data_IF_010137863233
#
_entry.id   IF_010137863233
#
_cell.length_a   1.000
_cell.length_b   1.000
_cell.length_c   1.000
_cell.angle_alpha   90.00
_cell.angle_beta   90.00
_cell.angle_gamma   90.00
#
_symmetry.space_group_name_H-M   'P 1'
#
loop_
_entity.id
_entity.type
_entity.pdbx_description
1 polymer ?
#
# COMPACT_ATOMS: atom_id res chain seq x y z
N UNK A 1 25.86 -49.93 16.65
CA UNK A 1 25.25 -48.48 17.35
C UNK A 1 24.90 -47.28 16.43
N UNK A 2 24.08 -47.29 15.58
CA UNK A 2 24.22 -46.65 14.33
C UNK A 2 22.72 -45.99 13.77
N UNK A 3 21.95 -46.40 14.02
CA UNK A 3 20.60 -46.51 13.37
C UNK A 3 19.52 -45.10 14.06
N UNK A 4 20.22 -45.11 15.25
CA UNK A 4 19.99 -43.87 15.80
C UNK A 4 19.98 -42.44 15.08
N UNK A 5 21.47 -42.45 14.55
CA UNK A 5 22.23 -40.99 13.94
C UNK A 5 21.41 -41.17 12.40
N UNK A 6 20.89 -42.33 11.96
CA UNK A 6 19.98 -42.11 10.67
C UNK A 6 18.98 -41.84 10.87
N UNK A 7 18.28 -41.93 11.78
CA UNK A 7 16.78 -41.72 12.04
C UNK A 7 16.76 -39.64 12.25
N UNK A 8 17.75 -39.50 12.87
CA UNK A 8 18.08 -37.86 13.32
C UNK A 8 18.17 -37.16 12.07
N UNK A 9 19.21 -37.86 10.98
CA UNK A 9 19.52 -37.01 10.04
C UNK A 9 18.38 -36.83 8.91
N UNK A 10 17.94 -38.40 9.13
CA UNK A 10 16.53 -38.60 8.21
C UNK A 10 15.18 -37.52 8.33
N UNK A 11 15.03 -37.28 10.02
CA UNK A 11 13.76 -36.70 10.68
C UNK A 11 14.65 -34.94 10.44
N UNK A 12 15.68 -34.87 10.48
CA UNK A 12 16.37 -33.25 9.76
C UNK A 12 16.37 -32.74 8.47
N UNK A 13 16.44 -33.81 7.56
CA UNK A 13 16.05 -33.44 5.94
C UNK A 13 14.79 -32.97 5.53
N UNK A 14 13.86 -34.13 6.48
CA UNK A 14 12.38 -34.36 6.09
C UNK A 14 11.70 -32.65 6.90
N UNK A 15 12.18 -32.42 8.26
CA UNK A 15 11.95 -31.02 8.71
C UNK A 15 12.67 -29.97 7.90
N UNK A 16 13.74 -30.02 7.30
CA UNK A 16 14.17 -28.80 6.31
C UNK A 16 13.53 -28.73 5.21
N UNK A 17 12.70 -29.91 4.73
CA UNK A 17 11.87 -30.18 3.13
C UNK A 17 10.85 -29.75 3.53
N UNK A 18 9.87 -30.04 4.85
CA UNK A 18 8.60 -28.99 5.42
C UNK A 18 8.81 -27.70 5.65
N UNK A 19 10.23 -27.03 6.05
CA UNK A 19 10.34 -25.77 6.28
C UNK A 19 10.34 -25.02 4.86
N UNK A 20 11.33 -25.48 4.24
CA UNK A 20 11.65 -24.92 2.99
C UNK A 20 9.86 -25.29 1.97
N UNK A 21 9.18 -25.85 2.28
CA UNK A 21 8.08 -26.04 1.25
C UNK A 21 7.14 -25.10 1.97
N UNK A 22 6.77 -25.07 3.31
CA UNK A 22 5.99 -23.74 3.48
C UNK A 22 6.53 -22.61 3.65
N UNK A 23 8.02 -22.17 3.80
CA UNK A 23 8.41 -20.86 3.48
C UNK A 23 8.12 -20.91 2.02
N UNK A 24 8.31 -21.86 1.17
CA UNK A 24 7.80 -21.09 -0.32
C UNK A 24 6.45 -20.92 -0.43
N UNK A 25 6.09 -21.72 0.12
CA UNK A 25 4.20 -21.88 -0.33
C UNK A 25 3.69 -19.95 0.46
N UNK A 26 4.18 -19.70 1.53
CA UNK A 26 3.96 -18.48 2.33
C UNK A 26 4.70 -17.28 0.96
N UNK A 27 5.82 -17.69 0.95
CA UNK A 27 6.20 -16.64 0.26
C UNK A 27 5.89 -16.53 -1.22
N UNK A 28 5.12 -17.74 -1.74
CA UNK A 28 4.17 -18.04 -3.04
C UNK A 28 3.01 -17.30 -2.84
N UNK A 29 2.25 -16.68 -1.58
CA UNK A 29 1.30 -16.41 -1.39
C UNK A 29 1.42 -14.55 -1.04
N UNK A 30 2.29 -14.36 -0.99
CA UNK A 30 2.64 -13.23 -0.40
C UNK A 30 3.01 -12.45 -1.47
N UNK A 31 3.84 -13.15 -2.54
CA UNK A 31 4.61 -12.88 -4.07
C UNK A 31 3.01 -12.24 -4.86
N UNK A 32 1.72 -14.12 -4.80
CA UNK A 32 1.47 -13.58 -6.24
C UNK A 32 -0.02 -13.16 -5.65
N UNK A 33 -0.49 -12.49 -4.47
CA UNK A 33 -1.73 -11.97 -4.46
C UNK A 33 -2.28 -10.88 -5.29
N UNK A 34 -2.98 -10.90 -6.65
CA UNK A 34 -3.23 -9.93 -7.11
C UNK A 34 -4.40 -10.49 -6.88
N UNK A 35 -4.78 -8.73 -5.85
CA UNK A 35 -5.96 -8.79 -5.20
C UNK A 35 -7.08 -7.77 -6.02
N UNK A 36 -8.05 -7.61 -6.59
CA UNK A 36 -8.51 -6.09 -6.96
C UNK A 36 -9.26 -5.73 -6.04
N UNK A 37 -9.10 -4.02 -5.78
CA UNK A 37 -9.75 -3.19 -4.58
C UNK A 37 -10.15 -2.19 -5.06
N UNK A 38 -11.64 -2.16 -4.48
CA UNK A 38 -11.94 -0.35 -4.62
C UNK A 38 -11.48 0.52 -4.00
N UNK A 39 -10.67 1.52 -5.29
CA UNK A 39 -10.09 2.88 -4.45
C UNK A 39 -11.13 3.63 -3.20
N UNK A 40 -11.28 4.04 -2.04
CA UNK A 40 -11.36 4.61 -1.17
C UNK A 40 -11.81 6.28 -1.79
N UNK A 41 -12.50 7.05 -1.48
CA UNK A 41 -12.74 8.24 -1.63
C UNK A 41 -12.08 8.78 -0.27
N UNK A 42 -10.43 9.82 -0.30
CA UNK A 42 -9.54 10.49 0.25
C UNK A 42 -9.89 11.79 0.13
N UNK A 43 -10.89 12.56 -0.96
CA UNK A 43 -10.66 13.69 -1.32
C UNK A 43 -11.30 14.28 0.45
N UNK A 44 -10.43 15.85 0.27
CA UNK A 44 -10.76 16.55 1.34
C UNK A 44 -10.33 16.40 2.76
N UNK A 45 -9.58 14.68 2.97
CA UNK A 45 -8.80 14.05 3.99
C UNK A 45 -7.39 14.41 3.95
N UNK A 46 -6.24 14.99 5.07
CA UNK A 46 -5.66 14.86 5.66
C UNK A 46 -4.74 13.89 4.89
N UNK A 47 -3.02 13.85 4.29
CA UNK A 47 -2.21 12.49 3.96
C UNK A 47 -2.19 11.78 4.79
N UNK A 48 -2.45 11.90 6.57
CA UNK A 48 -2.33 10.84 7.25
C UNK A 48 -3.13 10.17 7.10
N UNK A 49 -4.73 10.96 7.49
CA UNK A 49 -6.14 10.35 7.18
C UNK A 49 -5.87 9.24 5.87
N UNK A 50 -6.06 9.97 4.67
CA UNK A 50 -5.96 9.60 3.14
C UNK A 50 -4.74 8.11 2.95
N UNK A 51 -3.69 8.10 3.56
CA UNK A 51 -2.74 7.39 3.84
C UNK A 51 -3.15 5.70 4.64
N UNK A 52 -3.77 5.89 5.87
CA UNK A 52 -4.64 5.13 7.06
C UNK A 52 -5.43 4.07 6.12
N UNK A 53 -6.85 5.00 5.43
CA UNK A 53 -7.41 4.58 4.70
C UNK A 53 -7.40 3.37 3.41
N UNK A 54 -6.14 4.05 3.00
CA UNK A 54 -5.62 3.40 1.59
C UNK A 54 -4.94 2.17 2.54
N UNK A 55 -4.02 2.14 3.54
CA UNK A 55 -3.87 0.86 4.10
C UNK A 55 -4.67 -0.28 4.11
N UNK A 56 -5.56 0.34 4.81
CA UNK A 56 -6.69 -0.43 5.09
C UNK A 56 -7.55 -1.38 4.26
N UNK A 57 -7.18 -0.87 2.94
CA UNK A 57 -7.67 -1.44 1.09
C UNK A 57 -5.91 -1.98 0.73
N UNK A 58 -4.75 -2.56 1.70
CA UNK A 58 -3.48 -2.83 0.96
C UNK A 58 -3.11 -1.85 -0.03
N UNK A 59 -3.73 -0.75 -0.15
CA UNK A 59 -3.32 0.60 -1.12
C UNK A 59 -2.07 1.45 -0.71
N UNK A 60 -1.24 1.38 -1.90
CA UNK A 60 0.27 2.64 -1.46
C UNK A 60 -0.52 4.02 -1.85
N UNK A 61 0.04 5.09 -0.84
CA UNK A 61 -0.26 6.09 -1.40
C UNK A 61 0.85 7.00 -1.89
N UNK A 62 0.41 7.71 -2.79
CA UNK A 62 2.00 8.31 -3.64
C UNK A 62 1.44 9.78 -3.15
N UNK A 63 2.12 10.73 -2.65
CA UNK A 63 2.18 12.32 -2.92
C UNK A 63 2.39 12.77 -4.20
N UNK A 64 2.13 13.56 -5.03
CA UNK A 64 2.88 13.85 -6.11
C UNK A 64 3.06 15.49 -5.79
N UNK A 65 2.48 16.08 -4.60
CA UNK A 65 2.89 17.88 -4.54
C UNK A 65 1.16 18.36 -3.95
N UNK A 66 1.44 19.91 -4.35
CA UNK A 66 0.44 20.60 -3.65
C UNK A 66 0.41 21.72 -4.68
N UNK A 67 -1.39 22.32 -4.88
CA UNK A 67 -1.73 22.79 -5.91
C UNK A 67 -2.39 23.47 -4.94
N UNK A 68 -2.16 25.37 -5.95
CA UNK A 68 -3.35 26.12 -4.95
C UNK A 68 -4.79 26.08 -4.93
N UNK A 69 -5.28 25.92 -4.05
CA UNK A 69 -7.10 25.54 -3.97
C UNK A 69 -7.79 26.91 -3.17
N UNK A 70 -8.72 27.45 -3.38
CA UNK A 70 -9.29 27.95 -3.10
C UNK A 70 -10.39 27.59 -1.93
N UNK A 71 -10.85 26.45 -1.94
CA UNK A 71 -12.09 25.33 -1.45
C UNK A 71 -11.71 24.58 -0.24
N UNK A 72 -10.42 24.10 0.00
CA UNK A 72 -9.66 23.41 0.83
C UNK A 72 -8.67 24.07 0.95
N UNK A 73 -8.51 23.70 2.93
CA UNK A 73 -7.53 24.20 3.51
C UNK A 73 -6.53 23.22 3.27
N UNK A 74 -4.99 24.34 3.24
CA UNK A 74 -3.63 23.62 3.26
C UNK A 74 -3.44 21.89 3.71
N UNK A 75 -3.07 21.55 3.03
CA UNK A 75 -2.50 19.72 3.38
C UNK A 75 -3.60 18.84 3.40
N UNK A 76 -4.86 19.42 2.77
CA UNK A 76 -6.15 18.44 2.52
C UNK A 76 -6.16 17.84 1.05
N UNK A 77 -6.52 16.53 0.73
CA UNK A 77 -6.44 16.23 -0.73
C UNK A 77 -7.47 16.57 -1.29
N UNK A 78 -7.18 17.68 -2.79
CA UNK A 78 -7.85 17.92 -3.51
C UNK A 78 -7.93 17.32 -4.69
N UNK A 79 -7.05 16.40 -4.96
CA UNK A 79 -7.62 15.50 -6.52
C UNK A 79 -6.47 13.89 -6.02
N UNK A 80 -7.30 13.21 -6.13
CA UNK A 80 -6.80 11.59 -5.96
C UNK A 80 -7.05 11.07 -7.86
N UNK A 81 -5.83 9.95 -7.87
CA UNK A 81 -5.70 9.15 -9.11
C UNK A 81 -5.27 7.88 -8.95
N UNK A 82 -5.81 6.88 -9.16
CA UNK A 82 -6.69 6.68 -9.51
C UNK A 82 -8.25 7.55 -9.08
N UNK A 83 -9.27 7.63 -9.81
CA UNK A 83 -10.73 8.52 -9.04
C UNK A 83 -11.37 7.42 -7.90
N UNK A 84 -12.18 7.92 -7.01
CA UNK A 84 -13.02 7.20 -5.94
C UNK A 84 -13.82 6.05 -6.54
N UNK A 85 -14.02 5.10 -6.20
CA UNK A 85 -14.61 3.50 -6.59
C UNK A 85 -14.31 2.51 -7.82
N UNK A 86 -13.23 3.67 -8.11
CA UNK A 86 -12.11 2.87 -9.65
C UNK A 86 -11.66 1.24 -8.65
N UNK A 87 -11.50 0.51 -9.81
CA UNK A 87 -11.13 -1.10 -9.03
C UNK A 87 -9.83 -1.36 -9.69
N UNK A 88 -8.75 -0.82 -9.09
CA UNK A 88 -7.17 -1.32 -9.62
C UNK A 88 -6.61 -2.45 -8.72
N UNK A 89 -5.54 -2.67 -9.18
CA UNK A 89 -4.98 -3.84 -8.51
C UNK A 89 -4.24 -3.41 -7.20
N UNK A 90 -4.30 -4.10 -6.13
CA UNK A 90 -3.17 -3.66 -4.72
C UNK A 90 -2.15 -3.04 -5.20
N UNK A 91 -1.53 -3.58 -5.93
CA UNK A 91 -0.10 -3.37 -6.46
C UNK A 91 -0.03 -1.77 -6.89
N UNK A 92 -1.25 -1.35 -7.24
CA UNK A 92 -1.02 -0.11 -7.88
C UNK A 92 -0.85 1.30 -6.87
N UNK A 93 0.18 2.21 -7.05
CA UNK A 93 -0.36 3.37 -5.72
C UNK A 93 -1.28 3.99 -6.07
N UNK A 94 -2.32 4.56 -5.20
CA UNK A 94 -2.80 6.00 -5.77
C UNK A 94 -2.23 7.15 -4.85
N UNK A 95 -2.22 7.96 -6.09
CA UNK A 95 -1.97 8.94 -6.45
C UNK A 95 -3.12 10.18 -5.62
N UNK A 96 -2.18 11.23 -4.39
CA UNK A 96 -2.38 12.09 -4.10
C UNK A 96 -1.90 13.60 -4.43
N UNK A 97 -2.92 14.93 -4.59
CA UNK A 97 -2.48 16.41 -4.89
C UNK A 97 -2.76 16.88 -3.68
N UNK A 98 -2.20 17.29 -2.95
CA UNK A 98 -2.95 18.05 -1.46
C UNK A 98 -2.74 20.03 -1.93
N UNK A 99 -3.74 20.27 -1.52
CA UNK A 99 -4.27 21.83 -1.35
C UNK A 99 -2.48 22.70 -0.44
N UNK A 100 -2.15 23.58 -1.18
CA UNK A 100 -1.62 24.80 -0.64
C UNK A 100 -2.29 25.58 -0.26
N UNK A 101 -2.90 25.88 0.20
CA UNK A 101 -4.13 26.81 0.41
C UNK A 101 -4.43 27.62 -1.07
N UNK A 102 -4.94 29.13 -0.76
CA UNK A 102 -5.97 29.97 -1.52
C UNK A 102 -4.00 30.96 -1.68
N UNK A 103 -3.80 30.84 -3.25
CA UNK A 103 -3.12 31.32 -3.40
C UNK A 103 -3.25 32.97 -3.65
N UNK A 104 -3.15 33.69 -2.46
CA UNK A 104 -3.24 35.40 -2.62
C UNK A 104 -1.81 35.75 -3.42
N UNK A 105 -2.26 35.72 -4.29
CA UNK A 105 -0.97 36.57 -5.45
C UNK A 105 -1.37 37.75 -5.17
N UNK A 106 -0.43 38.27 -4.31
CA UNK A 106 -0.42 39.92 -4.08
C UNK A 106 -0.18 40.04 -5.11
N UNK A 107 -0.88 41.00 -5.97
CA UNK A 107 -0.61 41.86 -7.62
C UNK A 107 0.11 42.87 -7.02
N UNK A 108 1.42 43.16 -7.21
CA UNK A 108 2.05 44.65 -6.59
C UNK A 108 1.40 45.33 -7.64
N UNK A 109 0.80 46.82 -7.15
CA UNK A 109 1.03 47.83 -7.86
C UNK A 109 1.78 49.04 -7.32
#
# INVERSE_FOLDING_TARGET
MTNRSLYNAALSTLLFLILFFLSAVIFSQVLLKSEIVTVPDVTGKTITQARRELRKKDLALESKGAEANDRFERGLVVRQDPAAGSRIRVTTAVQVVTSSGSGTVEVPD
#
